data_IF_678816671187
#
_entry.id   IF_678816671187
#
_cell.length_a   1.000
_cell.length_b   1.000
_cell.length_c   1.000
_cell.angle_alpha   90.00
_cell.angle_beta   90.00
_cell.angle_gamma   90.00
#
_symmetry.space_group_name_H-M   'P 1'
#
loop_
_entity.id
_entity.type
_entity.pdbx_description
1 polymer ?
#
# COMPACT_ATOMS: atom_id res chain seq x y z
N UNK A 1 -8.60 -10.68 16.12
CA UNK A 1 -7.93 -11.92 15.01
C UNK A 1 -6.53 -10.97 14.16
N UNK A 2 -5.83 -12.08 14.30
CA UNK A 2 -4.22 -11.61 13.66
C UNK A 2 -4.02 -11.48 11.82
N UNK A 3 -4.08 -10.33 11.69
CA UNK A 3 -4.09 -10.34 9.97
C UNK A 3 -3.12 -10.76 9.02
N UNK A 4 -3.01 -11.40 7.88
CA UNK A 4 -1.61 -12.03 7.87
C UNK A 4 -0.33 -11.05 7.09
N UNK A 5 0.30 -11.10 7.17
CA UNK A 5 1.61 -10.57 7.11
C UNK A 5 2.27 -11.12 5.67
N UNK A 6 2.30 -10.51 4.68
CA UNK A 6 3.37 -10.99 3.63
C UNK A 6 4.96 -10.21 3.80
N UNK A 7 5.44 -10.87 3.44
CA UNK A 7 7.19 -10.53 3.61
C UNK A 7 7.16 -10.96 1.81
N UNK A 8 7.37 -10.16 1.27
CA UNK A 8 7.70 -9.73 0.09
C UNK A 8 9.39 -9.43 -0.80
N UNK A 9 10.19 -10.36 -1.20
CA UNK A 9 11.23 -9.99 -1.59
C UNK A 9 11.98 -8.66 -2.76
N UNK A 10 10.74 -8.78 -3.79
CA UNK A 10 10.62 -7.61 -4.78
C UNK A 10 9.66 -7.69 -5.74
N UNK A 11 9.19 -7.02 -6.41
CA UNK A 11 8.65 -7.00 -7.94
C UNK A 11 6.89 -6.03 -7.63
N UNK A 12 6.87 -5.54 -6.43
CA UNK A 12 5.86 -5.01 -6.00
C UNK A 12 5.55 -4.09 -7.23
N UNK A 13 3.87 -3.89 -6.78
CA UNK A 13 2.81 -3.67 -8.04
C UNK A 13 3.17 -4.29 -9.29
N UNK A 14 3.64 -5.06 -9.97
CA UNK A 14 4.45 -5.72 -11.03
C UNK A 14 3.08 -6.95 -10.99
N UNK A 15 2.98 -7.36 -12.77
CA UNK A 15 2.38 -8.25 -13.08
C UNK A 15 2.61 -9.97 -12.30
N UNK A 16 3.91 -10.17 -11.83
CA UNK A 16 4.77 -11.12 -11.16
C UNK A 16 3.86 -11.53 -10.20
N UNK A 17 3.22 -10.06 -9.14
CA UNK A 17 3.23 -9.74 -7.77
C UNK A 17 1.58 -10.58 -8.14
N UNK A 18 0.78 -10.12 -9.09
CA UNK A 18 -0.85 -10.01 -9.16
C UNK A 18 -1.58 -11.53 -8.67
N UNK A 19 -0.66 -12.52 -8.58
CA UNK A 19 -1.50 -13.76 -7.84
C UNK A 19 -1.27 -13.78 -6.46
N UNK A 20 -0.32 -13.37 -5.66
CA UNK A 20 -0.19 -12.95 -4.48
C UNK A 20 -0.98 -12.11 -4.08
N UNK A 21 -1.31 -10.57 -4.82
CA UNK A 21 -1.72 -9.77 -3.95
C UNK A 21 -3.39 -9.77 -4.27
N UNK A 22 -3.98 -10.95 -5.23
CA UNK A 22 -4.96 -11.23 -4.92
C UNK A 22 -5.49 -12.06 -3.92
N UNK A 23 -4.37 -13.21 -3.63
CA UNK A 23 -4.57 -14.37 -2.71
C UNK A 23 -4.69 -13.23 -0.96
N UNK A 24 -4.17 -12.30 -0.87
CA UNK A 24 -4.17 -11.42 0.53
C UNK A 24 -5.72 -10.30 0.12
N UNK A 25 -5.85 -10.40 -0.87
CA UNK A 25 -7.40 -9.18 -1.10
C UNK A 25 -8.22 -10.25 -0.72
N UNK A 26 -8.57 -11.26 -1.10
CA UNK A 26 -9.17 -12.80 -1.05
C UNK A 26 -9.23 -12.76 0.58
N UNK A 27 -8.37 -13.38 1.09
CA UNK A 27 -8.26 -13.68 2.39
C UNK A 27 -8.83 -12.75 3.53
N UNK A 28 -9.00 -11.63 2.93
CA UNK A 28 -9.78 -10.53 3.82
C UNK A 28 -11.08 -11.11 4.05
N UNK A 29 -11.94 -12.10 3.32
CA UNK A 29 -13.01 -12.14 3.27
C UNK A 29 -14.48 -11.45 2.79
N UNK A 30 -13.93 -10.04 2.51
CA UNK A 30 -14.98 -9.16 2.69
C UNK A 30 -16.00 -9.16 2.05
N UNK A 31 -17.35 -9.50 2.41
CA UNK A 31 -18.97 -9.48 1.81
C UNK A 31 -19.28 -8.14 1.32
N UNK A 32 -19.61 -8.16 0.26
CA UNK A 32 -20.61 -6.64 0.11
C UNK A 32 -19.83 -5.23 -0.01
N UNK A 33 -18.60 -5.23 0.07
CA UNK A 33 -17.71 -4.32 -0.10
C UNK A 33 -16.32 -4.35 -1.07
N UNK A 34 -15.62 -3.37 -1.44
CA UNK A 34 -14.78 -3.40 -1.95
C UNK A 34 -13.57 -3.44 -0.81
N UNK A 35 -12.33 -4.37 -0.86
CA UNK A 35 -10.99 -3.95 -0.12
C UNK A 35 -10.80 -2.53 -0.08
N UNK A 36 -9.96 -1.92 1.03
CA UNK A 36 -9.72 -0.68 0.81
C UNK A 36 -8.12 -0.93 1.29
N UNK A 37 -7.09 -0.38 0.25
CA UNK A 37 -5.56 -0.25 0.39
C UNK A 37 -5.45 0.71 0.34
N UNK A 38 -4.44 0.63 1.48
CA UNK A 38 -3.43 2.45 1.75
C UNK A 38 -1.79 1.59 0.94
N UNK A 39 -1.60 2.37 0.12
CA UNK A 39 -0.18 2.26 -0.01
C UNK A 39 1.08 3.26 0.40
N UNK A 40 1.89 2.77 0.75
CA UNK A 40 2.90 3.90 1.73
C UNK A 40 4.39 3.67 0.90
N UNK A 41 4.66 4.61 0.00
CA UNK A 41 6.06 5.26 -0.22
C UNK A 41 6.83 5.42 0.54
N UNK A 42 6.98 4.81 1.82
CA UNK A 42 7.47 5.55 2.79
C UNK A 42 9.09 5.31 2.95
N UNK A 43 9.62 4.13 2.47
CA UNK A 43 11.26 3.78 1.83
C UNK A 43 11.76 4.65 1.18
N UNK A 44 11.04 5.34 0.03
CA UNK A 44 11.48 5.68 -1.06
C UNK A 44 11.50 7.70 -0.65
N UNK A 45 11.08 8.03 0.73
CA UNK A 45 11.04 8.96 1.21
C UNK A 45 12.78 10.26 1.06
N UNK A 46 13.76 9.28 1.34
CA UNK A 46 14.83 10.34 1.13
C UNK A 46 15.27 9.57 -0.60
N UNK A 47 14.79 9.36 -1.32
CA UNK A 47 14.85 9.18 -3.17
C UNK A 47 14.53 10.43 -3.96
N UNK A 48 13.68 10.99 -2.98
CA UNK A 48 12.84 12.47 -3.54
C UNK A 48 11.58 12.22 -4.41
N UNK A 49 11.12 13.30 -4.76
CA UNK A 49 9.55 13.20 -5.32
C UNK A 49 9.19 12.87 -6.48
N UNK A 50 10.17 12.48 -7.52
CA UNK A 50 10.11 11.33 -8.71
C UNK A 50 9.89 10.28 -8.06
N UNK A 51 10.59 9.42 -7.05
CA UNK A 51 10.30 8.45 -6.43
C UNK A 51 9.17 7.79 -6.33
N UNK A 52 9.00 8.79 -4.61
CA UNK A 52 7.51 8.64 -3.85
C UNK A 52 6.48 8.77 -4.91
N UNK A 53 6.51 9.38 -5.75
CA UNK A 53 5.41 9.47 -7.02
C UNK A 53 5.03 8.26 -7.94
N UNK A 54 6.16 8.22 -8.60
CA UNK A 54 6.29 6.66 -8.75
C UNK A 54 5.65 5.53 -8.40
N UNK A 55 6.26 5.55 -7.06
CA UNK A 55 5.34 4.28 -6.11
C UNK A 55 4.22 4.47 -5.97
N UNK A 56 3.53 5.54 -5.42
CA UNK A 56 2.36 5.66 -5.21
C UNK A 56 1.25 5.45 -6.48
N UNK A 57 1.95 5.83 -7.49
CA UNK A 57 1.31 5.49 -8.84
C UNK A 57 1.03 4.02 -9.56
N UNK A 58 2.04 3.88 -9.20
CA UNK A 58 2.43 2.36 -9.31
C UNK A 58 1.20 1.71 -8.43
N UNK A 59 1.23 1.53 -7.41
CA UNK A 59 0.52 0.80 -6.16
C UNK A 59 -0.90 1.39 -6.39
N UNK A 60 -1.20 2.33 -6.62
CA UNK A 60 -3.04 3.10 -7.02
C UNK A 60 -3.40 2.24 -8.08
N UNK A 61 -2.33 2.28 -9.40
CA UNK A 61 -3.12 1.31 -10.68
C UNK A 61 -2.89 -0.14 -10.62
N UNK A 62 -2.06 -0.41 -9.52
CA UNK A 62 -1.52 -1.97 -9.76
C UNK A 62 -3.25 -2.56 -9.01
N UNK A 63 -3.45 -1.94 -7.38
CA UNK A 63 -4.84 -2.30 -6.87
C UNK A 63 -6.26 -1.93 -7.28
N UNK A 64 -6.27 -0.95 -7.77
CA UNK A 64 -7.20 -0.79 -8.36
C UNK A 64 -7.56 -1.60 -9.56
N UNK A 65 -6.36 -1.83 -10.33
CA UNK A 65 -6.58 -3.07 -11.19
C UNK A 65 -6.99 -4.48 -10.67
N UNK A 66 -7.23 -4.72 -9.46
CA UNK A 66 -7.29 -5.96 -8.44
C UNK A 66 -8.87 -5.55 -8.10
N UNK A 67 -9.13 -4.16 -8.15
CA UNK A 67 -10.46 -4.19 -7.76
C UNK A 67 -10.46 -3.84 -6.77
N UNK A 68 -9.99 -3.13 -5.98
CA UNK A 68 -10.07 -2.46 -4.39
C UNK A 68 -10.19 -1.19 -5.07
N UNK A 69 -10.50 -0.10 -3.46
CA UNK A 69 -10.52 1.25 -3.12
C UNK A 69 -9.38 1.52 -2.76
N UNK A 70 -8.44 2.33 -3.01
CA UNK A 70 -7.06 2.65 -3.04
C UNK A 70 -6.95 3.99 -2.88
N UNK A 71 -5.96 4.12 -1.67
CA UNK A 71 -5.27 5.11 -1.14
C UNK A 71 -3.38 5.64 -1.18
N UNK A 72 -2.58 6.16 -2.11
CA UNK A 72 -1.34 6.47 -1.95
C UNK A 72 -1.16 7.50 -0.83
N UNK A 73 -0.46 7.15 0.49
CA UNK A 73 -0.65 8.54 1.74
C UNK A 73 0.75 8.81 1.24
N UNK A 74 0.92 9.98 1.02
CA UNK A 74 2.46 10.52 1.31
C UNK A 74 3.21 10.69 2.60
N UNK A 75 3.17 9.34 3.29
CA UNK A 75 4.12 9.97 4.86
C UNK A 75 5.41 9.29 4.64
N UNK A 76 6.43 10.36 4.30
CA UNK A 76 7.69 9.87 3.60
C UNK A 76 8.77 10.31 4.39
N UNK A 77 8.36 11.00 5.92
CA UNK A 77 9.35 11.75 6.93
C UNK A 77 8.78 11.34 8.59
N UNK A 78 8.76 11.87 8.83
CA UNK A 78 8.04 11.98 10.82
C UNK A 78 7.02 12.41 10.79
N UNK A 79 7.04 14.03 10.10
CA UNK A 79 6.09 14.99 10.01
C UNK A 79 5.03 14.93 9.19
N UNK A 80 4.88 13.87 8.28
CA UNK A 80 3.82 13.59 7.33
C UNK A 80 3.19 12.21 8.15
N UNK A 81 4.27 11.85 9.31
CA UNK A 81 3.73 10.42 9.69
C UNK A 81 3.01 11.09 10.97
N UNK A 82 3.35 11.78 11.95
CA UNK A 82 2.42 12.32 12.94
C UNK A 82 1.47 13.90 12.22
N UNK A 83 0.94 13.36 10.95
CA UNK A 83 -0.18 14.41 10.72
C UNK A 83 -1.77 13.60 10.54
N UNK A 84 -2.26 13.75 11.87
CA UNK A 84 -3.52 13.01 11.90
C UNK A 84 -4.17 13.19 10.72
N UNK A 85 -4.11 14.02 9.68
CA UNK A 85 -5.17 13.72 8.49
C UNK A 85 -5.05 12.49 7.49
N UNK A 86 -4.40 11.30 8.37
CA UNK A 86 -4.08 9.99 7.85
C UNK A 86 -4.77 8.82 8.38
N UNK A 87 -5.26 9.09 9.67
CA UNK A 87 -5.57 8.00 10.82
C UNK A 87 -7.07 7.46 10.31
N UNK A 88 -7.61 8.38 9.95
CA UNK A 88 -9.18 7.73 9.82
C UNK A 88 -8.70 6.81 8.00
N UNK A 89 -7.84 6.90 7.46
CA UNK A 89 -7.44 6.04 6.08
C UNK A 89 -6.84 5.33 6.83
N UNK A 90 -5.93 4.90 7.46
CA UNK A 90 -5.15 4.24 8.16
C UNK A 90 -5.94 3.32 9.00
N UNK A 91 -6.77 3.59 9.88
CA UNK A 91 -7.63 2.55 11.04
C UNK A 91 -8.50 1.79 10.17
N UNK A 92 -8.95 2.57 8.53
CA UNK A 92 -10.12 2.21 7.93
C UNK A 92 -9.36 1.11 6.50
N UNK A 93 -8.07 0.93 6.59
CA UNK A 93 -7.58 0.01 6.04
C UNK A 93 -7.99 -1.17 6.01
N UNK A 94 -8.08 -2.39 4.81
CA UNK A 94 -7.70 -3.63 5.02
C UNK A 94 -6.25 -4.10 4.74
N UNK A 95 -5.91 -3.34 3.92
CA UNK A 95 -4.50 -4.37 3.57
C UNK A 95 -3.83 -2.94 3.64
N UNK A 96 -2.08 -2.62 4.31
CA UNK A 96 -1.61 -1.45 4.30
C UNK A 96 -0.32 -2.46 3.21
N UNK A 97 0.17 -1.68 2.16
CA UNK A 97 1.21 -2.19 1.67
C UNK A 97 2.59 -0.98 1.01
N UNK A 98 3.87 -1.52 2.14
CA UNK A 98 5.04 -0.93 1.88
C UNK A 98 5.54 -1.29 0.68
N UNK A 99 5.91 -0.11 -0.47
CA UNK A 99 6.88 -0.33 -1.47
C UNK A 99 8.56 -0.45 -0.75
N UNK A 100 9.03 -0.60 -1.64
CA UNK A 100 10.51 -0.79 -1.52
C UNK A 100 11.70 0.81 -1.43
N UNK A 101 12.36 1.27 -1.29
CA UNK A 101 13.09 2.23 -0.98
C UNK A 101 14.23 1.85 0.04
N UNK A 102 14.78 2.64 0.75
CA UNK A 102 15.80 2.59 1.82
C UNK A 102 15.19 2.31 2.93
N UNK A 103 15.65 1.43 3.58
CA UNK A 103 15.13 0.32 4.77
C UNK A 103 15.34 1.38 6.18
N UNK A 104 16.43 1.94 6.00
CA UNK A 104 17.03 2.68 7.61
C UNK A 104 18.98 3.27 6.98
#
# INVERSE_FOLDING_TARGET
MNGLIALVGSGEYLPVMEDVDRHLLHSLNLIGRKPRVVCLPTAAGREGDVSVNRWSNMGLAHFQKLGAEVDALRIIDRDSADDPQWESLLENADLIYFSGGDPG
#
